data_IF_498552576608
#
_entry.id   IF_498552576608
#
_cell.length_a   1.000
_cell.length_b   1.000
_cell.length_c   1.000
_cell.angle_alpha   90.00
_cell.angle_beta   90.00
_cell.angle_gamma   90.00
#
_symmetry.space_group_name_H-M   'P 1'
#
loop_
_entity.id
_entity.type
_entity.pdbx_description
1 polymer ?
#
# COMPACT_ATOMS: atom_id res chain seq x y z
N UNK A 1 -12.05 -22.41 13.10
CA UNK A 1 -11.63 -21.30 13.12
C UNK A 1 -10.52 -20.55 14.48
N UNK A 2 -9.43 -21.04 14.38
CA UNK A 2 -7.92 -20.86 14.90
C UNK A 2 -8.02 -18.59 15.45
N UNK A 3 -8.32 -18.11 16.11
CA UNK A 3 -8.46 -16.63 16.45
C UNK A 3 -7.16 -16.79 17.04
N UNK A 4 -6.19 -15.88 16.36
CA UNK A 4 -4.88 -15.64 16.50
C UNK A 4 -5.25 -13.69 17.52
N UNK A 5 -4.44 -14.11 18.34
CA UNK A 5 -4.72 -12.91 19.66
C UNK A 5 -3.75 -11.72 18.78
N UNK A 6 -4.39 -10.62 18.94
CA UNK A 6 -3.75 -9.51 18.21
C UNK A 6 -3.30 -9.17 19.84
N UNK A 7 -1.87 -9.29 19.84
CA UNK A 7 -0.95 -8.39 20.62
C UNK A 7 -0.71 -7.00 19.87
N UNK A 8 -1.49 -5.70 21.26
CA UNK A 8 -1.21 -4.64 20.61
C UNK A 8 -0.13 -3.98 20.76
N UNK A 9 0.60 -3.67 20.07
CA UNK A 9 1.87 -3.00 20.54
C UNK A 9 1.67 -1.73 20.28
N UNK A 10 2.21 -0.99 21.50
CA UNK A 10 2.16 0.69 20.70
C UNK A 10 2.22 1.46 19.94
N UNK A 11 1.89 1.87 18.92
CA UNK A 11 2.84 2.89 17.55
C UNK A 11 2.75 3.70 18.30
N UNK A 12 3.59 4.21 18.30
CA UNK A 12 4.20 5.94 18.66
C UNK A 12 3.97 6.85 17.43
N UNK A 13 3.69 7.68 17.84
CA UNK A 13 3.25 9.01 16.62
C UNK A 13 4.44 9.17 16.06
N UNK A 14 5.17 8.36 14.62
CA UNK A 14 6.33 9.12 14.02
C UNK A 14 5.56 10.28 13.25
N UNK A 15 5.49 11.32 13.33
CA UNK A 15 5.72 12.71 12.43
C UNK A 15 6.06 12.64 11.39
N UNK A 16 5.71 12.53 9.97
CA UNK A 16 6.54 13.49 9.02
C UNK A 16 8.00 13.36 8.90
N UNK A 17 8.99 12.55 7.76
CA UNK A 17 10.14 12.44 7.78
C UNK A 17 10.71 13.66 8.07
N UNK A 18 11.41 13.36 9.15
CA UNK A 18 11.99 15.00 10.01
C UNK A 18 13.53 14.93 9.74
N UNK A 19 14.03 15.12 8.74
CA UNK A 19 15.53 15.32 8.35
C UNK A 19 16.21 15.72 9.37
N UNK A 20 17.44 15.05 9.70
CA UNK A 20 18.52 15.50 11.10
C UNK A 20 19.29 15.77 10.03
N UNK A 21 20.08 16.95 10.31
CA UNK A 21 21.23 18.28 10.33
C UNK A 21 22.42 17.85 11.11
N UNK A 22 23.16 16.63 10.45
CA UNK A 22 24.35 16.37 11.53
C UNK A 22 25.56 18.32 11.28
N UNK A 23 25.90 18.87 12.19
CA UNK A 23 26.93 19.49 11.86
C UNK A 23 28.08 18.86 11.84
N UNK A 24 28.84 18.99 10.48
CA UNK A 24 30.20 18.88 10.35
C UNK A 24 30.85 18.48 8.84
N UNK A 25 29.59 17.90 7.74
CA UNK A 25 30.11 17.56 6.93
C UNK A 25 29.05 17.83 5.70
N UNK A 26 29.83 19.02 4.65
CA UNK A 26 29.21 19.57 3.54
C UNK A 26 27.61 19.49 3.67
N UNK A 27 27.25 20.68 4.42
CA UNK A 27 25.40 21.23 4.28
C UNK A 27 24.52 20.24 3.72
N UNK A 28 24.66 19.21 3.46
CA UNK A 28 23.66 18.00 2.66
C UNK A 28 22.84 17.51 3.71
N UNK A 29 21.88 17.19 3.90
CA UNK A 29 20.94 16.47 4.93
C UNK A 29 20.83 15.25 3.97
N UNK A 30 21.00 14.59 5.27
CA UNK A 30 21.20 12.88 5.57
C UNK A 30 20.03 12.47 5.43
N UNK A 31 19.22 11.65 5.30
CA UNK A 31 18.05 10.58 5.65
C UNK A 31 18.63 8.80 5.68
N UNK A 32 18.26 8.30 6.84
CA UNK A 32 18.55 6.86 7.49
C UNK A 32 16.96 6.27 6.94
N UNK A 33 17.18 5.48 5.96
CA UNK A 33 16.03 5.21 5.57
C UNK A 33 16.32 3.27 5.20
N UNK A 34 15.38 2.07 5.73
CA UNK A 34 15.97 0.82 5.91
C UNK A 34 17.41 0.29 6.51
N UNK A 35 18.08 1.45 7.10
CA UNK A 35 18.94 1.23 7.79
C UNK A 35 20.12 1.91 6.36
N UNK A 36 19.76 2.47 5.36
CA UNK A 36 20.80 2.73 4.27
C UNK A 36 21.25 4.45 4.52
N UNK A 37 21.98 5.04 3.74
CA UNK A 37 22.15 6.57 4.24
C UNK A 37 21.98 7.54 2.68
N UNK A 38 20.90 8.13 2.91
CA UNK A 38 21.07 8.95 1.43
C UNK A 38 21.16 10.30 1.62
N UNK A 39 21.43 11.24 0.55
CA UNK A 39 21.26 12.74 0.57
C UNK A 39 20.20 12.69 0.05
N UNK A 40 19.69 13.54 0.73
CA UNK A 40 18.06 14.41 0.43
C UNK A 40 18.54 15.47 -0.35
N UNK A 41 17.77 15.44 -1.86
CA UNK A 41 17.81 16.42 -3.10
C UNK A 41 16.76 17.62 -2.92
N UNK A 42 15.80 17.03 -2.46
CA UNK A 42 14.46 17.71 -2.35
C UNK A 42 13.67 17.38 -1.78
N UNK A 43 12.70 17.64 -0.80
CA UNK A 43 11.06 17.78 -0.47
C UNK A 43 10.27 18.77 -1.36
N UNK A 44 8.93 17.81 -2.11
CA UNK A 44 7.90 18.64 -2.02
C UNK A 44 6.61 17.77 -1.37
N UNK A 45 6.09 19.35 -0.18
CA UNK A 45 5.53 18.79 0.60
C UNK A 45 3.47 18.41 -0.42
N UNK A 46 3.52 19.70 -1.05
CA UNK A 46 2.37 19.36 -2.03
C UNK A 46 2.36 18.12 -2.91
N UNK A 47 2.87 17.55 -3.16
CA UNK A 47 3.35 16.35 -4.12
C UNK A 47 3.99 15.65 -3.49
N UNK A 48 3.79 15.33 -1.44
CA UNK A 48 4.13 14.01 -0.69
C UNK A 48 5.60 13.17 -1.03
N UNK A 49 6.28 13.90 -1.79
CA UNK A 49 7.91 13.57 -2.80
C UNK A 49 8.90 13.84 -1.73
N UNK A 50 9.75 12.43 -0.93
CA UNK A 50 11.46 13.51 -0.85
C UNK A 50 12.15 12.56 -2.21
N UNK A 51 12.92 13.18 -2.40
CA UNK A 51 13.93 12.83 -3.58
C UNK A 51 15.13 12.79 -2.93
N UNK A 52 15.37 11.35 -3.06
CA UNK A 52 16.57 10.54 -2.27
C UNK A 52 17.93 9.71 -3.37
N UNK A 53 19.24 9.74 -3.14
CA UNK A 53 20.28 9.66 -3.99
C UNK A 53 21.01 8.38 -2.32
N UNK A 54 21.91 7.92 -3.09
CA UNK A 54 22.43 7.08 -2.13
C UNK A 54 23.66 7.77 -2.07
N UNK A 55 24.28 7.50 -0.64
CA UNK A 55 25.64 8.56 -0.52
C UNK A 55 26.70 8.07 -1.22
N UNK A 56 27.03 6.98 -1.65
CA UNK A 56 27.81 6.27 -2.58
C UNK A 56 27.68 6.07 -3.73
N UNK A 57 26.58 6.75 -4.34
CA UNK A 57 26.44 6.90 -5.88
C UNK A 57 26.17 8.15 -6.26
N UNK A 58 25.74 9.35 -5.83
CA UNK A 58 25.87 10.61 -5.53
C UNK A 58 26.72 11.36 -6.47
N UNK A 59 27.76 11.03 -6.24
CA UNK A 59 29.46 11.61 -6.67
C UNK A 59 29.20 10.81 -7.90
N UNK A 60 29.00 9.43 -8.64
CA UNK A 60 29.13 9.15 -9.66
C UNK A 60 30.42 8.33 -9.73
N UNK A 61 30.59 7.89 -8.48
CA UNK A 61 31.84 7.10 -8.71
C UNK A 61 31.56 5.42 -8.76
N UNK A 62 32.24 5.00 -9.54
CA UNK A 62 32.10 3.15 -9.65
C UNK A 62 32.00 2.96 -8.43
N UNK A 63 30.81 1.84 -8.09
CA UNK A 63 31.11 1.56 -6.51
C UNK A 63 29.58 0.62 -6.29
N UNK A 64 29.53 -0.15 -5.14
CA UNK A 64 28.05 -0.27 -4.99
C UNK A 64 27.19 0.95 -3.85
N UNK A 65 26.13 0.98 -3.75
CA UNK A 65 25.41 1.46 -3.15
C UNK A 65 25.50 1.44 -1.48
N UNK A 66 25.23 2.10 -0.43
CA UNK A 66 25.90 2.01 0.74
C UNK A 66 25.14 0.85 1.58
N UNK A 67 23.49 0.77 0.85
CA UNK A 67 22.77 -0.57 1.42
C UNK A 67 22.10 -0.91 0.33
N UNK A 68 21.71 -2.79 -0.26
CA UNK A 68 21.22 -3.05 -1.28
C UNK A 68 19.77 -2.30 -0.47
N UNK A 69 18.88 -2.01 -1.30
CA UNK A 69 17.66 -1.47 -1.08
C UNK A 69 16.47 -1.77 -2.24
N UNK A 70 16.05 -3.19 -1.97
CA UNK A 70 14.68 -3.80 -2.78
C UNK A 70 13.65 -3.25 -3.07
N UNK A 71 12.98 -3.25 -4.21
CA UNK A 71 11.41 -2.64 -4.16
C UNK A 71 10.45 -3.25 -3.05
N UNK A 72 10.61 -4.50 -2.85
CA UNK A 72 9.50 -4.73 -1.51
C UNK A 72 9.64 -4.30 -0.42
N UNK A 73 11.10 -3.92 0.03
CA UNK A 73 11.35 -2.98 1.15
C UNK A 73 10.69 -1.71 1.26
N UNK A 74 10.43 -1.05 0.08
CA UNK A 74 9.49 -0.32 0.20
C UNK A 74 8.27 -0.10 0.04
N UNK A 75 7.96 -0.98 -0.78
CA UNK A 75 6.36 -1.57 -0.88
C UNK A 75 5.56 -1.85 0.45
N UNK A 76 6.89 -2.71 1.41
CA UNK A 76 6.45 -3.11 2.64
C UNK A 76 6.11 -2.07 3.18
N UNK A 77 7.01 -1.24 3.57
CA UNK A 77 7.22 -0.03 4.09
C UNK A 77 5.75 0.67 4.24
N UNK A 78 4.48 0.68 4.73
CA UNK A 78 2.74 1.03 4.71
C UNK A 78 3.56 2.19 5.16
N UNK A 79 4.68 3.50 5.11
CA UNK A 79 4.39 4.73 5.34
C UNK A 79 4.63 5.64 4.27
N UNK A 80 5.35 4.60 3.19
CA UNK A 80 5.67 5.04 1.95
C UNK A 80 4.89 3.82 0.90
N UNK A 81 4.61 4.68 -0.53
CA UNK A 81 3.98 4.32 -1.67
C UNK A 81 5.20 4.12 -2.98
N UNK A 82 5.28 3.03 -3.13
CA UNK A 82 5.69 2.62 -4.93
C UNK A 82 5.00 1.37 -5.18
N UNK A 83 5.21 1.98 -6.71
CA UNK A 83 4.34 0.94 -7.29
C UNK A 83 5.52 -0.86 -7.49
N UNK A 84 5.10 -1.62 -7.87
CA UNK A 84 5.67 -2.71 -8.42
C UNK A 84 6.40 -3.07 -9.30
N UNK A 85 6.00 -2.12 -10.21
CA UNK A 85 7.01 -2.22 -11.58
C UNK A 85 7.65 -0.73 -11.61
N UNK A 86 8.27 -0.19 -10.58
CA UNK A 86 8.62 1.01 -10.44
C UNK A 86 10.00 0.34 -10.78
N UNK A 87 10.97 1.69 -12.26
CA UNK A 87 12.31 1.71 -12.35
C UNK A 87 13.34 0.81 -11.06
N UNK A 88 14.45 0.24 -11.31
CA UNK A 88 15.41 0.31 -10.36
C UNK A 88 16.81 -0.79 -11.11
N UNK A 89 17.95 -0.97 -10.58
CA UNK A 89 18.89 -1.32 -11.24
C UNK A 89 19.41 -2.16 -10.16
N UNK A 90 19.62 -3.28 -10.45
CA UNK A 90 20.26 -4.54 -10.14
C UNK A 90 21.30 -4.97 -10.05
N UNK A 91 22.53 -5.16 -9.24
CA UNK A 91 24.11 -5.23 -9.45
C UNK A 91 24.10 -6.93 -9.54
N UNK A 92 24.37 -7.71 -10.42
CA UNK A 92 24.38 -9.09 -10.94
C UNK A 92 26.25 -9.34 -10.56
N UNK A 93 26.66 -10.67 -10.38
CA UNK A 93 27.85 -11.12 -10.09
C UNK A 93 27.68 -12.22 -10.68
N UNK A 94 28.48 -12.44 -11.82
CA UNK A 94 28.24 -13.39 -12.73
C UNK A 94 30.12 -14.33 -12.84
N UNK A 95 30.14 -15.31 -12.55
CA UNK A 95 31.48 -16.39 -12.64
C UNK A 95 31.86 -16.33 -14.23
N UNK A 96 30.82 -16.10 -15.22
CA UNK A 96 31.14 -15.96 -16.82
C UNK A 96 30.62 -14.86 -17.22
N UNK A 97 30.99 -14.68 -18.75
CA UNK A 97 30.89 -13.62 -19.50
C UNK A 97 29.22 -13.45 -19.86
N UNK A 98 28.28 -12.60 -20.09
CA UNK A 98 26.86 -12.52 -20.54
C UNK A 98 27.35 -11.36 -21.81
N UNK A 99 26.73 -11.95 -23.16
CA UNK A 99 27.18 -11.24 -24.04
C UNK A 99 25.67 -9.94 -24.34
N UNK A 100 24.65 -10.62 -23.80
CA UNK A 100 23.49 -9.47 -23.67
C UNK A 100 23.82 -8.47 -23.30
N UNK A 101 24.77 -8.43 -21.59
CA UNK A 101 24.59 -7.54 -21.00
C UNK A 101 26.15 -6.50 -20.89
N UNK A 102 26.95 -6.90 -21.95
CA UNK A 102 28.49 -6.52 -21.92
C UNK A 102 28.01 -5.06 -21.94
N UNK A 103 27.38 -4.34 -22.54
CA UNK A 103 27.00 -2.44 -22.56
C UNK A 103 27.41 -2.25 -20.88
N UNK A 104 26.82 -3.17 -20.38
CA UNK A 104 26.38 -2.35 -18.64
C UNK A 104 27.09 -3.07 -17.58
N UNK A 105 28.07 -3.85 -18.38
CA UNK A 105 29.31 -4.36 -17.40
C UNK A 105 29.66 -2.87 -16.56
N UNK A 106 30.16 -3.33 -15.04
CA UNK A 106 30.68 -2.31 -13.95
C UNK A 106 32.07 -2.63 -14.33
N UNK A 107 32.98 -1.86 -14.63
CA UNK A 107 34.14 -1.94 -15.48
C UNK A 107 35.05 -1.64 -14.05
N UNK A 108 35.34 -1.10 -12.97
CA UNK A 108 35.81 -1.35 -11.37
C UNK A 108 35.62 -2.30 -10.47
N UNK A 109 34.15 -2.69 -10.80
CA UNK A 109 34.21 -4.43 -9.67
C UNK A 109 34.38 -5.50 -10.64
N UNK A 110 34.33 -5.11 -11.73
CA UNK A 110 35.20 -6.89 -12.77
C UNK A 110 35.99 -6.58 -12.55
N UNK A 111 36.48 -8.55 -12.70
CA UNK A 111 37.67 -9.01 -12.90
C UNK A 111 37.49 -10.03 -13.65
N UNK A 112 39.19 -10.49 -13.62
CA UNK A 112 39.21 -11.69 -14.58
C UNK A 112 38.46 -13.37 -14.02
N UNK A 113 37.94 -13.60 -13.21
CA UNK A 113 37.32 -14.65 -12.26
C UNK A 113 35.93 -14.40 -12.27
N UNK A 114 35.59 -13.09 -12.56
CA UNK A 114 34.22 -12.47 -12.47
C UNK A 114 33.44 -11.56 -12.67
N UNK A 115 32.44 -11.01 -13.51
CA UNK A 115 32.51 -9.81 -13.80
C UNK A 115 30.99 -9.78 -13.38
N UNK A 116 30.66 -8.20 -13.31
CA UNK A 116 29.75 -7.91 -12.87
C UNK A 116 29.21 -6.83 -13.33
N UNK A 117 27.70 -7.36 -13.36
CA UNK A 117 26.92 -6.03 -14.84
C UNK A 117 25.81 -5.26 -13.39
N UNK A 118 25.22 -4.17 -14.17
CA UNK A 118 24.28 -3.70 -13.83
C UNK A 118 23.22 -4.10 -15.05
N UNK A 119 22.06 -4.32 -13.98
CA UNK A 119 20.49 -4.68 -15.25
C UNK A 119 19.56 -3.67 -14.53
N UNK A 120 19.36 -2.64 -15.35
CA UNK A 120 17.69 -1.78 -15.21
C UNK A 120 16.91 -2.58 -15.89
N UNK A 121 15.58 -2.37 -14.75
CA UNK A 121 14.61 -2.86 -15.24
C UNK A 121 13.24 -2.18 -14.50
N UNK A 122 12.03 -2.29 -15.23
CA UNK A 122 10.81 -1.68 -14.17
C UNK A 122 10.09 -2.89 -14.17
N UNK A 123 10.58 -4.21 -13.76
CA UNK A 123 9.88 -5.19 -13.30
C UNK A 123 10.67 -6.05 -12.14
N UNK A 124 10.18 -6.30 -11.05
CA UNK A 124 10.92 -7.42 -10.05
C UNK A 124 11.00 -8.53 -10.77
N UNK A 125 12.80 -8.79 -10.48
CA UNK A 125 13.54 -9.67 -10.75
C UNK A 125 13.24 -10.78 -9.81
N UNK A 126 13.22 -11.74 -10.53
CA UNK A 126 12.60 -13.40 -9.85
C UNK A 126 14.34 -14.24 -9.97
N UNK A 127 14.33 -15.04 -8.99
CA UNK A 127 15.35 -15.86 -8.93
C UNK A 127 15.47 -16.89 -10.41
N UNK A 128 14.50 -17.08 -10.89
CA UNK A 128 14.11 -17.12 -12.28
C UNK A 128 14.82 -16.46 -13.46
N UNK A 129 14.71 -15.02 -13.35
CA UNK A 129 15.03 -14.45 -14.49
C UNK A 129 16.88 -14.01 -14.22
N UNK A 130 17.55 -15.20 -13.33
CA UNK A 130 18.78 -15.00 -12.66
C UNK A 130 19.20 -15.66 -13.68
N UNK A 131 20.36 -15.95 -14.48
CA UNK A 131 21.22 -17.38 -14.88
C UNK A 131 21.74 -17.63 -14.05
N UNK A 132 21.68 -19.15 -13.58
CA UNK A 132 22.67 -19.97 -12.69
C UNK A 132 23.79 -19.80 -12.21
N UNK A 133 24.64 -18.78 -13.45
CA UNK A 133 25.82 -18.75 -12.94
C UNK A 133 26.08 -16.90 -12.33
N UNK A 134 25.11 -16.54 -11.86
CA UNK A 134 24.90 -15.31 -11.14
C UNK A 134 24.62 -14.98 -9.90
N UNK A 135 24.70 -14.19 -9.35
CA UNK A 135 24.49 -13.99 -8.13
C UNK A 135 23.59 -12.41 -8.23
N UNK A 136 22.69 -11.70 -7.11
CA UNK A 136 22.32 -10.51 -7.08
C UNK A 136 23.26 -10.21 -5.84
N UNK A 137 24.33 -9.11 -5.99
CA UNK A 137 24.99 -8.84 -4.77
C UNK A 137 23.96 -6.90 -4.45
N UNK A 138 23.63 -6.72 -5.18
CA UNK A 138 23.10 -5.36 -4.50
C UNK A 138 22.06 -5.25 -5.16
N UNK A 139 20.90 -4.13 -5.12
CA UNK A 139 19.53 -3.37 -5.69
C UNK A 139 19.47 -1.89 -4.99
N UNK A 140 19.19 -0.97 -6.00
CA UNK A 140 19.19 0.66 -6.21
C UNK A 140 17.56 0.89 -6.54
N UNK A 141 16.94 1.39 -5.86
CA UNK A 141 16.20 1.69 -6.46
C UNK A 141 15.97 2.98 -7.31
N UNK A 142 15.42 3.70 -8.24
CA UNK A 142 15.47 4.60 -8.96
C UNK A 142 13.95 4.85 -9.90
N UNK A 143 14.00 6.55 -10.11
CA UNK A 143 13.12 6.78 -11.12
C UNK A 143 13.53 7.65 -12.54
N UNK A 144 13.25 6.39 -13.35
CA UNK A 144 13.79 7.14 -14.84
C UNK A 144 12.48 7.23 -15.18
N UNK A 145 12.62 8.92 -16.12
CA UNK A 145 11.39 9.21 -16.76
C UNK A 145 11.40 9.29 -17.88
N UNK A 146 12.31 8.53 -18.76
CA UNK A 146 12.28 8.93 -19.96
C UNK A 146 11.56 7.22 -21.13
N UNK A 147 10.94 7.96 -22.09
CA UNK A 147 10.50 6.83 -23.10
C UNK A 147 11.00 4.94 -22.94
N UNK A 148 12.51 5.04 -22.82
CA UNK A 148 13.72 4.15 -22.96
C UNK A 148 14.50 3.90 -21.95
N UNK A 149 14.26 2.63 -21.61
CA UNK A 149 15.78 2.35 -20.27
C UNK A 149 16.74 2.20 -20.72
N UNK A 150 17.42 2.84 -19.71
CA UNK A 150 19.17 2.98 -20.13
C UNK A 150 19.64 1.59 -20.36
N UNK A 151 20.59 1.52 -21.22
CA UNK A 151 21.19 0.20 -21.18
C UNK A 151 22.85 -0.05 -21.53
N UNK A 152 23.62 1.10 -21.00
CA UNK A 152 24.78 1.34 -21.03
C UNK A 152 24.91 1.43 -19.65
N UNK A 153 26.53 1.42 -19.16
CA UNK A 153 26.60 1.51 -17.67
C UNK A 153 26.48 2.62 -17.62
N UNK A 154 26.90 3.76 -17.90
CA UNK A 154 27.33 5.29 -17.86
C UNK A 154 26.04 6.13 -17.67
N UNK A 155 25.10 5.26 -18.74
CA UNK A 155 23.46 5.52 -18.74
C UNK A 155 22.60 5.56 -17.19
N UNK A 156 23.25 4.04 -17.27
CA UNK A 156 22.45 3.86 -15.70
C UNK A 156 22.93 4.66 -14.26
N UNK A 157 24.35 4.77 -14.32
CA UNK A 157 25.34 5.49 -13.44
C UNK A 157 24.68 7.03 -13.62
N UNK A 158 24.44 7.68 -14.40
CA UNK A 158 23.67 9.15 -14.47
C UNK A 158 22.40 9.03 -14.19
N UNK A 159 22.01 8.04 -14.27
CA UNK A 159 20.20 7.65 -13.55
C UNK A 159 20.32 7.43 -11.97
N UNK A 160 21.21 6.95 -11.58
CA UNK A 160 21.10 6.61 -10.11
C UNK A 160 21.90 7.63 -9.39
N UNK A 161 22.65 8.33 -10.35
CA UNK A 161 23.13 9.90 -9.60
C UNK A 161 21.98 10.92 -9.56
N UNK A 162 21.16 10.91 -10.20
CA UNK A 162 19.92 11.83 -10.34
C UNK A 162 18.72 10.99 -8.88
N UNK A 163 19.22 9.66 -8.32
CA UNK A 163 18.34 9.21 -7.36
C UNK A 163 16.90 8.99 -7.84
N UNK A 164 16.32 8.34 -6.66
CA UNK A 164 14.70 8.18 -6.78
C UNK A 164 13.91 8.98 -5.40
N UNK A 165 12.71 9.08 -5.95
CA UNK A 165 11.50 9.77 -4.80
C UNK A 165 10.59 8.34 -4.54
N UNK A 166 11.07 8.90 -3.06
CA UNK A 166 10.14 7.83 -1.94
C UNK A 166 8.55 9.06 -2.15
N UNK A 167 7.84 8.29 -2.21
CA UNK A 167 6.58 9.13 -1.94
C UNK A 167 5.66 8.73 -0.83
N UNK A 168 5.69 9.65 0.65
CA UNK A 168 5.14 9.37 1.99
C UNK A 168 3.44 9.65 1.84
N UNK A 169 3.32 8.41 2.40
CA UNK A 169 1.45 7.80 2.31
C UNK A 169 1.26 8.01 4.23
N UNK A 170 1.33 8.79 5.32
CA UNK A 170 1.30 8.42 5.98
C UNK A 170 0.46 8.62 6.39
N UNK A 171 -1.16 9.34 6.24
CA UNK A 171 -2.60 9.31 6.22
C UNK A 171 -3.13 7.67 5.30
N UNK A 172 -2.06 7.35 4.57
CA UNK A 172 -2.71 5.98 4.30
C UNK A 172 -2.32 5.00 5.29
N UNK A 173 -1.40 5.13 5.78
CA UNK A 173 -0.98 4.50 7.06
C UNK A 173 -2.68 4.20 7.83
N UNK A 174 -3.06 5.64 8.52
CA UNK A 174 -4.19 5.65 9.45
C UNK A 174 -5.38 5.10 8.80
N UNK A 175 -5.19 5.34 7.48
CA UNK A 175 -6.80 4.85 6.95
C UNK A 175 -6.51 3.12 6.82
N UNK A 176 -5.44 2.32 6.87
CA UNK A 176 -5.39 1.06 6.85
C UNK A 176 -5.80 0.20 8.55
N UNK A 177 -5.05 1.20 9.41
CA UNK A 177 -5.22 1.02 10.78
C UNK A 177 -6.65 0.97 10.71
N UNK A 178 -7.69 2.01 10.23
CA UNK A 178 -8.73 2.32 10.08
C UNK A 178 -9.90 1.23 9.91
N UNK A 179 -9.34 -0.21 9.00
CA UNK A 179 -10.03 -1.01 8.10
C UNK A 179 -9.90 -0.35 6.91
N UNK A 180 -9.47 0.56 6.33
CA UNK A 180 -9.71 0.94 4.99
C UNK A 180 -8.31 0.39 4.54
N UNK A 181 -8.52 0.70 2.87
CA UNK A 181 -7.78 0.56 2.10
C UNK A 181 -7.52 2.11 1.09
N UNK A 182 -6.45 1.81 0.43
CA UNK A 182 -5.96 3.21 0.00
C UNK A 182 -6.01 3.10 -1.54
N UNK A 183 -6.60 4.24 -2.46
CA UNK A 183 -7.10 4.21 -3.46
C UNK A 183 -6.43 5.08 -3.95
N UNK A 184 -5.12 5.21 -5.11
CA UNK A 184 -4.60 6.33 -5.61
C UNK A 184 -5.60 6.20 -7.25
N UNK A 185 -5.78 7.67 -7.41
CA UNK A 185 -6.60 8.06 -8.61
C UNK A 185 -5.67 7.85 -9.79
N UNK A 186 -4.52 8.31 -9.93
CA UNK A 186 -3.40 7.77 -11.11
C UNK A 186 -2.34 7.41 -10.42
N UNK A 187 -1.32 6.77 -11.51
CA UNK A 187 -0.01 6.02 -10.74
C UNK A 187 0.65 7.48 -10.89
N UNK A 188 0.77 8.29 -10.86
CA UNK A 188 1.68 9.48 -10.66
C UNK A 188 0.87 10.56 -9.65
N UNK A 189 -0.06 9.99 -8.99
CA UNK A 189 -0.71 11.25 -7.77
C UNK A 189 -0.33 10.46 -6.65
N UNK A 190 -0.10 11.41 -5.73
CA UNK A 190 0.54 11.01 -4.79
C UNK A 190 -0.89 11.07 -3.67
N UNK A 191 -2.06 12.12 -4.43
CA UNK A 191 -2.84 11.83 -3.17
C UNK A 191 -3.90 10.60 -3.30
N UNK A 192 -4.44 9.94 -2.21
CA UNK A 192 -4.77 9.27 -2.26
C UNK A 192 -6.55 9.02 -1.74
N UNK A 193 -7.55 7.99 -2.02
CA UNK A 193 -8.41 8.45 -1.20
C UNK A 193 -8.51 6.87 -0.25
N UNK A 194 -9.34 7.16 0.97
CA UNK A 194 -9.56 6.02 1.85
C UNK A 194 -10.75 5.54 1.38
N UNK A 195 -10.42 4.54 1.17
CA UNK A 195 -12.01 3.52 0.87
C UNK A 195 -11.73 2.47 2.03
N UNK A 196 -13.50 1.89 2.37
CA UNK A 196 -13.55 1.23 3.02
C UNK A 196 -14.62 0.11 2.13
N UNK A 197 -14.12 -0.75 2.47
CA UNK A 197 -14.63 -2.43 2.04
C UNK A 197 -16.23 -2.45 2.65
N UNK A 198 -16.93 -2.07 1.49
CA UNK A 198 -18.63 -1.71 2.10
C UNK A 198 -18.35 -3.73 3.39
N UNK A 199 -18.89 -3.04 4.29
CA UNK A 199 -19.54 -4.47 5.56
C UNK A 199 -20.55 -4.79 5.25
N UNK A 200 -20.57 -5.92 4.03
CA UNK A 200 -21.44 -6.51 4.41
C UNK A 200 -22.44 -7.26 5.18
N UNK A 201 -21.42 -7.17 6.68
CA UNK A 201 -22.32 -7.66 7.74
C UNK A 201 -23.04 -6.24 8.41
N UNK A 202 -22.60 -5.46 8.07
CA UNK A 202 -23.23 -3.81 8.42
C UNK A 202 -24.35 -3.67 7.54
N UNK A 203 -24.16 -3.79 6.79
CA UNK A 203 -25.27 -3.57 5.41
C UNK A 203 -26.30 -4.60 5.81
N UNK A 204 -25.79 -5.94 5.90
CA UNK A 204 -26.94 -7.55 6.40
C UNK A 204 -27.84 -7.18 7.75
N UNK A 205 -27.23 -6.43 8.86
CA UNK A 205 -27.68 -5.57 10.20
C UNK A 205 -28.41 -4.88 9.71
N UNK A 206 -28.35 -3.62 9.06
CA UNK A 206 -29.06 -2.86 8.75
C UNK A 206 -30.61 -3.56 8.13
N UNK A 207 -30.60 -4.11 7.34
CA UNK A 207 -31.65 -4.54 6.31
C UNK A 207 -32.10 -5.55 7.34
N UNK A 208 -31.82 -6.50 8.11
CA UNK A 208 -32.43 -7.10 8.96
C UNK A 208 -33.44 -6.30 10.19
N UNK A 209 -32.87 -5.17 10.38
CA UNK A 209 -33.64 -4.20 11.46
C UNK A 209 -34.27 -3.56 10.63
N UNK A 210 -34.57 -3.33 9.92
CA UNK A 210 -35.63 -2.17 8.96
C UNK A 210 -36.23 -3.59 8.01
N UNK A 211 -36.42 -4.74 8.19
CA UNK A 211 -37.48 -5.61 8.33
C UNK A 211 -38.38 -5.84 9.08
N UNK A 212 -37.63 -5.85 10.37
CA UNK A 212 -37.94 -6.53 11.50
C UNK A 212 -39.22 -4.95 12.03
N UNK A 213 -38.30 -4.06 11.65
CA UNK A 213 -39.39 -2.62 11.86
C UNK A 213 -40.26 -2.59 11.17
N UNK A 214 -40.47 -2.79 9.87
CA UNK A 214 -41.42 -2.99 9.14
C UNK A 214 -42.33 -3.74 9.41
N UNK A 215 -42.29 -5.28 9.90
CA UNK A 215 -42.80 -6.69 10.08
C UNK A 215 -43.68 -6.30 11.14
N UNK A 216 -43.00 -5.20 12.42
CA UNK A 216 -43.30 -4.70 13.75
C UNK A 216 -44.81 -4.05 13.37
N UNK A 217 -44.21 -3.12 12.38
CA UNK A 217 -45.41 -1.97 11.77
C UNK A 217 -46.67 -2.98 11.76
N UNK A 218 -46.70 -3.62 10.64
CA UNK A 218 -47.38 -4.76 9.71
C UNK A 218 -47.94 -5.34 10.82
N UNK A 219 -47.58 -5.79 11.75
CA UNK A 219 -48.46 -6.35 13.22
C UNK A 219 -49.18 -5.15 13.83
N UNK A 220 -48.72 -3.85 14.20
CA UNK A 220 -49.60 -3.28 15.13
C UNK A 220 -50.87 -3.07 13.95
N UNK A 221 -50.89 -2.99 12.44
CA UNK A 221 -51.69 -2.74 11.97
C UNK A 221 -52.87 -3.55 11.74
N UNK A 222 -52.03 -4.76 11.74
CA UNK A 222 -53.23 -5.96 11.15
C UNK A 222 -54.18 -5.96 12.79
N UNK A 223 -53.50 -6.02 14.14
CA UNK A 223 -53.89 -5.89 15.38
C UNK A 223 -54.90 -4.76 15.47
N UNK A 224 -54.45 -3.97 15.16
CA UNK A 224 -55.66 -2.62 14.89
C UNK A 224 -56.95 -2.24 14.27
N UNK A 225 -56.87 -3.01 12.75
CA UNK A 225 -57.60 -2.85 12.24
C UNK A 225 -58.44 -4.36 11.57
N UNK A 226 -57.75 -5.32 12.16
CA UNK A 226 -58.24 -6.57 11.95
C UNK A 226 -58.97 -7.25 12.72
N UNK A 227 -58.04 -7.51 13.91
CA UNK A 227 -58.22 -8.15 15.22
C UNK A 227 -59.30 -7.26 16.00
N UNK A 228 -59.13 -6.25 16.30
CA UNK A 228 -59.81 -5.44 17.19
C UNK A 228 -61.14 -5.21 16.65
N UNK A 229 -61.52 -5.17 15.52
CA UNK A 229 -62.74 -4.77 14.64
C UNK A 229 -63.39 -6.40 15.06
N UNK A 230 -63.12 -7.50 14.87
CA UNK A 230 -63.58 -8.82 14.67
C UNK A 230 -64.17 -9.18 16.42
N UNK A 231 -62.90 -8.87 16.83
CA UNK A 231 -63.24 -9.11 18.61
C UNK A 231 -64.57 -8.03 18.88
N UNK A 232 -64.67 -7.05 18.48
CA UNK A 232 -65.85 -6.13 18.84
C UNK A 232 -67.45 -6.79 18.03
N UNK A 233 -66.86 -6.81 16.60
CA UNK A 233 -68.19 -7.90 15.93
C UNK A 233 -68.47 -9.13 16.59
N UNK A 234 -67.50 -9.87 17.11
CA UNK A 234 -67.84 -11.15 18.10
C UNK A 234 -69.05 -11.13 19.52
N UNK A 235 -68.26 -10.06 20.09
CA UNK A 235 -68.96 -9.67 21.05
C UNK A 235 -70.29 -8.95 20.76
N UNK A 236 -70.50 -8.27 20.11
CA UNK A 236 -71.87 -7.58 19.51
C UNK A 236 -72.58 -8.79 19.14
N UNK A 237 -72.41 -9.64 18.14
CA UNK A 237 -72.89 -10.58 18.07
C UNK A 237 -73.29 -11.54 19.31
N UNK A 238 -72.33 -12.20 20.28
CA UNK A 238 -72.83 -13.01 20.95
C UNK A 238 -73.81 -12.35 22.32
N UNK A 239 -74.05 -11.32 22.25
CA UNK A 239 -74.80 -10.07 22.95
C UNK A 239 -76.13 -10.01 22.51
N UNK A 240 -76.82 -9.40 20.88
CA UNK A 240 -77.48 -9.79 20.16
C UNK A 240 -77.91 -11.46 20.17
N UNK A 241 -77.31 -12.86 20.41
CA UNK A 241 -77.47 -13.97 20.37
C UNK A 241 -78.33 -14.21 21.64
N UNK A 242 -77.47 -13.05 23.36
CA UNK A 242 -77.84 -13.60 24.22
C UNK A 242 -79.05 -12.95 24.89
N UNK A 243 -79.34 -11.69 24.45
CA UNK A 243 -80.63 -10.76 24.32
C UNK A 243 -81.72 -11.75 24.00
N UNK A 244 -81.65 -12.01 22.39
CA UNK A 244 -82.79 -13.10 21.79
C UNK A 244 -83.60 -13.94 22.59
N UNK A 245 -82.51 -14.75 23.73
CA UNK A 245 -83.14 -15.77 24.09
C UNK A 245 -83.62 -15.19 25.71
N UNK A 246 -83.59 -14.11 25.71
CA UNK A 246 -84.07 -13.29 27.41
C UNK A 246 -85.56 -12.93 26.82
N UNK A 247 -85.98 -12.87 26.16
CA UNK A 247 -87.89 -12.76 26.06
C UNK A 247 -88.37 -13.68 26.40
N UNK A 248 -89.24 -13.56 27.60
CA UNK A 248 -90.01 -14.43 28.53
C UNK A 248 -91.08 -14.79 27.60
N UNK A 249 -91.64 -15.30 26.95
CA UNK A 249 -93.06 -16.15 26.79
C UNK A 249 -93.65 -16.62 27.91
#
# INVERSE_FOLDING_TARGET
>A
MRRYPQHRIPVSPQRRPTPLRRPGLHNRTILNFHAGLYYVNNISYDQHLIRLVDINLAAGNCGLPYRSLGLEEVVGDGRYYRQYFSPHATFVRCSKEINSMGSSMVPCLSGNTSRVYLNYTNYMLYDSDITSDCDIIAMVLSDHKVDQLPSSYEEIQRTLQLGFDLRWAVECMDCRADGGYCQFPTQESSRFHCSKEDDYATQLRNAILFLAYVFVIGLILFCRYILAPLVIFAFLLHKCFSSRNRIPR
#
